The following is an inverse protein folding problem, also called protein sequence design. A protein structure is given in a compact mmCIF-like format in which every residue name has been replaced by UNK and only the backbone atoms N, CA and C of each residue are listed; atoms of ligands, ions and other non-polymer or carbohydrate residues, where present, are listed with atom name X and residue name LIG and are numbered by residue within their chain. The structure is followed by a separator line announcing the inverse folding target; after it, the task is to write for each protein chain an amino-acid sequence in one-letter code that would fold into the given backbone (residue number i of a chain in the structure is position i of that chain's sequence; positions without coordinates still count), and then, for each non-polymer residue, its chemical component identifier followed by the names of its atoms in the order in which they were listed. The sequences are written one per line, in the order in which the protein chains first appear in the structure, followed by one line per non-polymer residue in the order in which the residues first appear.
data_IF_149909285709
#
_entry.id   IF_149909285709
#
_cell.length_a   1.000
_cell.length_b   1.000
_cell.length_c   1.000
_cell.angle_alpha   90.00
_cell.angle_beta   90.00
_cell.angle_gamma   90.00
#
_symmetry.space_group_name_H-M   'P 1'
#
loop_
_entity.id
_entity.type
_entity.pdbx_description
1 polymer ?
#
# COMPACT_ATOMS: atom_id res chain seq x y z
N UNK A 1 -5.97 12.87 -0.54
CA UNK A 1 -7.52 12.52 -0.30
C UNK A 1 -8.41 13.51 -0.07
N UNK A 2 -8.94 13.98 1.09
CA UNK A 2 -9.92 15.06 1.85
C UNK A 2 -10.27 16.00 0.77
N UNK A 3 -9.25 16.92 1.21
CA UNK A 3 -9.47 18.14 -0.53
C UNK A 3 -10.07 17.43 -2.09
N UNK A 4 -9.57 16.09 -2.24
CA UNK A 4 -9.92 15.94 -3.77
C UNK A 4 -11.33 15.40 -3.54
N UNK A 5 -11.96 14.63 -1.70
CA UNK A 5 -13.48 14.67 -2.02
C UNK A 5 -14.16 15.85 -1.80
N UNK A 6 -13.50 16.42 -0.77
CA UNK A 6 -14.61 18.12 -1.03
C UNK A 6 -14.61 18.63 -2.97
N UNK A 7 -13.50 18.78 -3.65
CA UNK A 7 -14.07 19.11 -4.89
C UNK A 7 -14.77 17.57 -5.87
N UNK A 8 -15.08 16.93 -5.51
CA UNK A 8 -15.89 16.04 -5.86
C UNK A 8 -17.38 16.36 -4.92
N UNK A 9 -17.58 17.32 -4.29
CA UNK A 9 -18.95 17.68 -3.90
C UNK A 9 -19.39 17.12 -2.03
N UNK A 10 -18.15 16.24 -1.99
CA UNK A 10 -18.49 15.80 -0.48
C UNK A 10 -18.29 16.87 0.75
N UNK A 11 -19.07 17.00 1.89
CA UNK A 11 -18.87 18.05 2.70
C UNK A 11 -18.68 17.28 4.57
N UNK A 12 -17.68 17.70 4.85
CA UNK A 12 -17.28 17.33 6.30
C UNK A 12 -18.42 17.58 7.24
N UNK A 13 -18.29 16.37 7.87
CA UNK A 13 -19.92 16.64 8.94
C UNK A 13 -20.95 16.28 8.31
N UNK A 14 -21.22 16.38 7.31
CA UNK A 14 -22.44 15.59 6.58
C UNK A 14 -22.51 14.78 5.84
N UNK A 15 -21.58 14.42 4.79
CA UNK A 15 -21.66 13.18 3.52
C UNK A 15 -19.87 12.94 3.66
N UNK A 16 -19.17 13.46 4.55
CA UNK A 16 -17.29 13.14 4.48
C UNK A 16 -17.17 12.82 6.18
N UNK A 17 -16.81 11.69 6.80
CA UNK A 17 -16.39 11.77 8.02
C UNK A 17 -15.26 11.02 8.55
N UNK A 18 -15.00 11.10 9.65
CA UNK A 18 -13.36 10.52 9.86
C UNK A 18 -13.62 9.59 11.16
N UNK A 19 -12.65 8.88 10.85
CA UNK A 19 -13.17 8.19 12.52
C UNK A 19 -11.28 7.73 12.95
N UNK A 20 -11.43 8.30 14.02
CA UNK A 20 -9.75 7.95 14.57
C UNK A 20 -10.13 7.01 15.79
N UNK A 21 -8.73 6.55 15.92
CA UNK A 21 -8.63 5.72 17.10
C UNK A 21 -7.39 5.64 17.52
N UNK A 22 -7.40 4.87 18.73
CA UNK A 22 -6.11 4.83 19.21
C UNK A 22 -5.02 3.68 18.76
N UNK A 23 -4.27 4.08 17.77
CA UNK A 23 -3.62 2.94 16.80
C UNK A 23 -2.68 2.19 17.64
N UNK A 24 -2.39 2.24 18.93
CA UNK A 24 -1.22 1.93 19.73
C UNK A 24 -2.06 0.11 20.06
N UNK A 25 -3.81 0.22 20.38
CA UNK A 25 -3.90 -0.87 21.16
C UNK A 25 -4.45 -1.89 19.88
N UNK A 26 -4.99 -2.85 20.20
CA UNK A 26 -5.79 -3.99 19.41
C UNK A 26 -6.42 -3.60 18.23
N UNK A 27 -6.99 -3.74 17.16
CA UNK A 27 -7.31 -3.68 15.98
C UNK A 27 -9.25 -4.14 16.34
N UNK A 28 -8.88 -5.14 16.91
CA UNK A 28 -10.39 -5.37 17.71
C UNK A 28 -10.90 -4.76 19.10
N UNK A 29 -9.87 -3.82 19.42
CA UNK A 29 -10.43 -3.67 21.34
C UNK A 29 -11.65 -3.31 21.35
N UNK A 30 -12.91 -3.71 22.20
CA UNK A 30 -13.71 -3.72 22.27
C UNK A 30 -14.63 -2.13 22.58
N UNK A 31 -14.20 -0.91 23.24
CA UNK A 31 -14.47 0.33 22.98
C UNK A 31 -14.47 1.07 21.98
N UNK A 32 -12.96 0.45 21.29
CA UNK A 32 -13.06 0.97 20.01
C UNK A 32 -14.16 0.64 18.67
N UNK A 33 -14.53 -1.13 18.53
CA UNK A 33 -15.69 -1.39 18.13
C UNK A 33 -16.79 -1.36 18.10
N UNK A 34 -17.12 -0.65 19.66
CA UNK A 34 -18.71 -0.14 20.06
C UNK A 34 -18.65 1.35 19.51
N UNK A 35 -17.66 1.88 19.98
CA UNK A 35 -17.52 3.77 18.91
C UNK A 35 -17.55 3.73 17.69
N UNK A 36 -16.75 2.66 16.88
CA UNK A 36 -17.36 2.52 15.36
C UNK A 36 -18.42 2.12 15.04
N UNK A 37 -18.98 1.24 15.70
CA UNK A 37 -20.43 0.95 15.43
C UNK A 37 -21.63 2.34 15.38
N UNK A 38 -21.42 2.98 16.98
CA UNK A 38 -22.28 3.93 17.06
C UNK A 38 -21.59 5.49 15.95
N UNK A 39 -20.07 5.25 15.56
CA UNK A 39 -20.26 6.29 14.68
C UNK A 39 -20.95 5.70 13.20
N UNK A 40 -20.71 4.32 12.53
CA UNK A 40 -21.43 3.94 11.53
C UNK A 40 -23.39 4.28 11.68
N UNK A 41 -23.89 4.48 12.56
CA UNK A 41 -25.20 4.58 13.08
C UNK A 41 -25.99 6.29 12.92
N UNK A 42 -24.61 6.85 13.89
CA UNK A 42 -24.69 8.65 13.69
C UNK A 42 -24.42 8.74 12.00
N UNK A 43 -23.52 8.73 11.44
CA UNK A 43 -23.11 8.85 10.16
C UNK A 43 -24.83 8.39 9.32
N UNK A 44 -25.67 6.96 9.48
CA UNK A 44 -26.30 6.83 8.57
C UNK A 44 -27.35 7.40 8.84
N UNK A 45 -27.64 7.97 10.12
CA UNK A 45 -28.77 8.63 10.15
C UNK A 45 -28.43 10.06 9.76
N UNK A 46 -27.25 10.82 10.00
CA UNK A 46 -26.91 11.92 9.38
C UNK A 46 -26.87 12.09 7.68
N UNK A 47 -26.93 10.92 7.09
CA UNK A 47 -27.27 10.55 5.90
C UNK A 47 -28.30 10.31 5.12
N UNK A 48 -29.42 10.61 6.19
CA UNK A 48 -30.93 10.17 5.88
C UNK A 48 -31.35 9.00 5.33
N UNK A 49 -30.49 7.48 6.16
CA UNK A 49 -30.68 6.67 6.08
C UNK A 49 -30.13 6.28 4.59
N UNK A 50 -29.44 6.90 4.10
CA UNK A 50 -28.47 6.02 3.39
C UNK A 50 -27.34 4.98 3.74
N UNK A 51 -27.08 3.85 3.13
CA UNK A 51 -25.65 3.40 3.13
C UNK A 51 -24.37 3.93 3.05
N UNK A 52 -23.24 3.41 4.35
CA UNK A 52 -22.37 4.05 3.86
C UNK A 52 -20.85 3.83 3.36
N UNK A 53 -20.20 4.54 2.46
CA UNK A 53 -19.00 3.58 1.92
C UNK A 53 -17.60 3.97 2.85
N UNK A 54 -17.49 2.95 3.14
CA UNK A 54 -16.21 2.94 3.93
C UNK A 54 -14.74 2.91 3.17
N UNK A 55 -13.94 3.99 3.70
CA UNK A 55 -12.40 4.02 2.84
C UNK A 55 -11.76 3.93 3.71
N UNK A 56 -10.66 2.90 3.68
CA UNK A 56 -9.50 3.13 5.06
C UNK A 56 -8.37 2.43 4.66
N UNK A 57 -7.14 3.11 5.39
CA UNK A 57 -5.52 2.95 4.94
C UNK A 57 -5.27 2.02 5.83
N UNK A 58 -4.31 1.66 5.75
CA UNK A 58 -3.49 0.60 6.36
C UNK A 58 -3.32 -0.12 7.10
N UNK A 59 -3.22 0.04 8.33
CA UNK A 59 -3.59 -1.05 9.70
C UNK A 59 -5.41 -0.92 10.04
N UNK A 60 -5.82 0.42 9.35
CA UNK A 60 -7.45 0.55 9.40
C UNK A 60 -8.35 -0.35 8.55
N UNK A 61 -7.55 -0.84 7.96
CA UNK A 61 -8.17 -2.29 7.33
C UNK A 61 -8.08 -3.04 8.09
N UNK A 62 -7.09 -3.98 8.70
CA UNK A 62 -7.62 -4.64 9.80
C UNK A 62 -8.86 -4.29 10.80
N UNK A 63 -8.59 -3.33 11.42
CA UNK A 63 -9.82 -2.17 12.36
C UNK A 63 -11.11 -2.91 11.51
N UNK A 64 -11.52 -2.77 9.86
CA UNK A 64 -12.54 -2.34 9.51
C UNK A 64 -13.32 -4.08 9.30
N UNK A 65 -11.62 -4.82 8.89
CA UNK A 65 -12.12 -6.24 8.84
C UNK A 65 -12.58 -7.02 9.87
N UNK A 66 -11.79 -6.81 11.44
CA UNK A 66 -12.03 -7.16 12.41
C UNK A 66 -13.55 -6.44 12.87
N UNK A 67 -13.79 -5.42 12.59
CA UNK A 67 -15.15 -5.23 12.75
C UNK A 67 -16.49 -6.17 12.01
N UNK A 68 -16.18 -6.38 10.47
CA UNK A 68 -16.62 -6.99 9.84
C UNK A 68 -17.09 -8.56 10.42
N UNK A 69 -15.97 -9.00 11.00
CA UNK A 69 -16.05 -10.65 11.59
C UNK A 69 -16.40 -11.03 12.99
N UNK A 70 -16.46 -9.60 13.89
CA UNK A 70 -17.52 -9.54 15.22
C UNK A 70 -18.49 -8.58 14.98
N UNK A 71 -19.18 -8.04 14.38
CA UNK A 71 -20.27 -7.47 14.19
C UNK A 71 -20.43 -7.43 12.56
N UNK A 72 -20.75 -8.33 12.21
CA UNK A 72 -21.49 -8.44 10.54
C UNK A 72 -22.81 -8.21 10.64
N UNK A 73 -23.68 -8.13 11.34
CA UNK A 73 -25.44 -7.52 11.17
C UNK A 73 -25.04 -6.22 11.13
N UNK A 74 -24.40 -5.63 11.93
CA UNK A 74 -24.12 -4.40 11.79
C UNK A 74 -23.73 -3.92 10.67
N UNK A 75 -22.59 -4.36 10.80
CA UNK A 75 -21.98 -4.05 9.58
C UNK A 75 -22.31 -4.05 7.66
N UNK A 76 -23.39 -5.07 7.87
CA UNK A 76 -24.77 -5.54 6.58
C UNK A 76 -25.64 -4.51 6.26
N UNK A 77 -25.85 -3.98 7.99
CA UNK A 77 -27.22 -3.17 8.57
C UNK A 77 -26.40 -1.25 7.51
N UNK A 78 -25.25 -0.80 7.75
CA UNK A 78 -24.96 0.43 7.71
C UNK A 78 -23.98 0.59 6.12
N UNK A 79 -23.06 -0.67 6.16
CA UNK A 79 -22.22 -0.42 4.83
C UNK A 79 -22.53 -0.97 3.78
N UNK A 80 -22.39 0.04 2.58
CA UNK A 80 -23.02 -0.32 1.02
C UNK A 80 -21.27 -1.26 0.48
N UNK A 81 -20.18 -0.14 0.95
CA UNK A 81 -18.92 -0.49 0.26
C UNK A 81 -18.10 -0.38 1.31
N UNK A 82 -17.17 -0.92 1.26
CA UNK A 82 -15.92 -0.61 2.00
C UNK A 82 -14.71 -1.01 0.72
N UNK A 83 -13.88 -0.25 0.94
CA UNK A 83 -12.31 0.31 0.23
C UNK A 83 -11.30 -0.10 0.82
N UNK A 84 -10.66 -0.43 0.62
CA UNK A 84 -9.04 -0.89 1.50
C UNK A 84 -8.10 -0.58 0.56
N UNK A 85 -7.33 0.53 1.45
CA UNK A 85 -5.80 0.80 0.79
C UNK A 85 -4.78 0.80 1.08
N UNK A 86 -3.93 -0.25 0.85
CA UNK A 86 -2.79 -0.47 1.34
C UNK A 86 -2.56 -1.21 2.66
N UNK A 87 -3.86 -1.89 3.01
CA UNK A 87 -4.42 -2.78 4.43
C UNK A 87 -3.33 -4.23 3.86
N UNK A 88 -2.63 -4.20 5.14
CA UNK A 88 -1.20 -4.99 5.30
C UNK A 88 -2.06 -6.76 5.95
N UNK A 89 -2.89 -7.65 5.08
CA UNK A 89 -4.26 -8.13 5.36
C UNK A 89 -3.36 -8.99 6.26
N UNK A 90 -1.89 -9.78 5.51
CA UNK A 90 -1.07 -10.63 6.15
C UNK A 90 -0.19 -10.24 6.96
N UNK A 91 0.14 -8.95 7.32
CA UNK A 91 1.72 -7.98 8.09
C UNK A 91 2.36 -7.66 7.01
N UNK A 92 3.53 -6.80 7.85
CA UNK A 92 4.09 -6.07 7.34
C UNK A 92 6.02 -7.07 8.10
N UNK A 93 6.58 -8.08 7.59
CA UNK A 93 7.04 -8.68 8.32
C UNK A 93 8.21 -8.33 8.54
N UNK A 94 9.44 -7.57 6.95
CA UNK A 94 10.85 -6.92 7.58
C UNK A 94 10.37 -6.07 8.10
N UNK A 95 9.52 -5.17 8.13
CA UNK A 95 9.63 -3.68 9.47
C UNK A 95 9.28 -3.89 11.03
N UNK A 96 8.45 -4.36 11.01
CA UNK A 96 7.99 -5.46 12.39
C UNK A 96 8.93 -5.91 12.79
N UNK A 97 9.33 -6.97 11.70
CA UNK A 97 10.87 -7.53 13.10
C UNK A 97 12.00 -6.34 13.46
N UNK A 98 12.21 -5.54 12.27
CA UNK A 98 13.09 -4.75 12.71
C UNK A 98 12.87 -3.76 14.07
N UNK A 99 11.29 -3.12 14.27
CA UNK A 99 10.71 -2.51 14.87
C UNK A 99 10.76 -2.95 16.55
N UNK A 100 10.84 -4.25 16.57
CA UNK A 100 11.38 -5.06 17.79
C UNK A 100 12.49 -5.04 18.13
N UNK A 101 13.35 -5.32 16.82
CA UNK A 101 14.71 -5.68 17.41
C UNK A 101 15.59 -4.43 17.62
N UNK A 102 15.37 -3.74 16.62
CA UNK A 102 16.18 -2.27 16.65
C UNK A 102 15.43 -1.36 16.55
N UNK A 103 14.14 -1.09 17.00
CA UNK A 103 13.62 0.08 16.52
C UNK A 103 13.31 0.47 15.02
N UNK A 104 12.51 1.10 15.10
CA UNK A 104 12.22 1.65 13.73
C UNK A 104 11.69 3.11 13.71
N UNK A 105 12.19 3.89 12.61
CA UNK A 105 11.40 5.20 12.98
C UNK A 105 10.22 4.85 11.33
N UNK A 106 9.38 4.42 11.58
CA UNK A 106 7.94 5.09 11.01
C UNK A 106 7.55 5.95 10.23
N UNK A 107 8.58 6.90 10.34
CA UNK A 107 8.61 8.67 10.15
C UNK A 107 9.67 8.68 9.12
N UNK A 108 10.40 7.73 8.36
CA UNK A 108 10.73 8.04 7.35
C UNK A 108 10.06 8.60 6.26
N UNK A 109 10.33 9.80 5.85
CA UNK A 109 9.44 10.96 5.84
C UNK A 109 8.11 11.54 5.92
N UNK A 110 8.70 11.79 7.27
CA UNK A 110 8.54 13.46 8.03
C UNK A 110 10.14 13.86 7.82
N UNK A 111 10.27 14.47 7.06
CA UNK A 111 11.40 15.63 7.08
C UNK A 111 11.79 15.46 8.33
N UNK A 112 13.00 15.11 9.47
CA UNK A 112 13.56 14.90 10.61
C UNK A 112 13.45 15.72 11.76
N UNK A 113 11.54 15.82 12.29
CA UNK A 113 10.93 16.79 12.95
C UNK A 113 10.70 16.21 13.90
N UNK A 114 10.38 14.87 13.90
CA UNK A 114 10.76 14.23 15.00
C UNK A 114 11.57 13.76 15.47
N UNK A 115 12.59 14.10 16.06
CA UNK A 115 13.88 13.95 16.83
C UNK A 115 13.56 12.74 17.88
N UNK A 116 12.72 11.63 17.82
CA UNK A 116 12.84 10.41 18.87
C UNK A 116 13.90 9.23 18.22
N UNK A 117 14.49 9.02 19.14
CA UNK A 117 15.24 8.21 18.42
C UNK A 117 15.04 6.75 18.18
N UNK A 118 15.45 6.12 17.30
CA UNK A 118 15.18 4.75 16.73
C UNK A 118 14.52 3.90 18.39
N UNK A 119 15.40 3.79 18.79
CA UNK A 119 15.41 2.98 20.22
C UNK A 119 14.02 3.73 20.98
N UNK A 120 13.92 4.85 21.13
CA UNK A 120 13.08 5.45 21.64
C UNK A 120 11.65 5.14 21.62
N UNK A 121 11.60 4.91 20.02
CA UNK A 121 10.15 4.31 19.23
C UNK A 121 9.95 2.98 19.58
N UNK A 122 11.34 2.22 19.55
CA UNK A 122 11.06 1.09 19.90
C UNK A 122 10.16 0.83 21.62
N UNK A 123 10.62 1.78 22.47
CA UNK A 123 9.95 1.62 23.73
C UNK A 123 8.86 2.05 23.61
N UNK A 124 7.87 2.60 22.91
CA UNK A 124 6.90 3.46 22.73
C UNK A 124 5.92 1.93 22.10
N UNK A 125 6.73 1.20 20.84
CA UNK A 125 6.22 0.67 20.07
C UNK A 125 6.10 -1.04 20.96
N UNK A 126 6.72 -1.96 21.80
CA UNK A 126 7.12 -2.69 22.24
C UNK A 126 6.11 -3.42 23.07
N UNK A 127 5.03 -2.16 23.30
CA UNK A 127 3.83 -2.37 24.23
C UNK A 127 2.28 -2.15 23.49
N UNK A 128 2.95 -2.21 22.10
CA UNK A 128 1.75 -1.54 21.34
C UNK A 128 0.84 -2.84 20.92
N UNK A 129 -0.17 -3.70 21.21
CA UNK A 129 -0.97 -4.56 20.32
C UNK A 129 -1.01 -4.40 19.31
N UNK A 130 -1.25 -3.59 18.71
CA UNK A 130 -1.36 -3.42 16.81
C UNK A 130 0.01 -3.79 16.16
N UNK A 131 1.24 -3.37 16.77
CA UNK A 131 2.76 -3.90 16.27
C UNK A 131 2.75 -5.51 16.41
N UNK A 132 2.13 -5.90 17.46
CA UNK A 132 1.88 -7.73 17.27
C UNK A 132 1.19 -7.98 15.92
N UNK A 133 -0.14 -7.50 15.81
CA UNK A 133 -1.38 -8.19 15.02
C UNK A 133 -0.63 -7.34 13.61
N UNK A 134 0.42 -7.18 13.51
CA UNK A 134 1.18 -6.04 11.96
C UNK A 134 2.56 -7.64 11.48
N UNK A 135 2.55 -8.46 12.48
CA UNK A 135 3.54 -9.45 12.52
C UNK A 135 2.84 -10.54 11.18
N UNK A 136 4.13 -11.20 10.42
CA UNK A 136 3.72 -12.66 9.50
C UNK A 136 2.60 -13.06 9.95
N UNK A 137 1.43 -12.96 9.24
CA UNK A 137 0.03 -14.10 9.95
C UNK A 137 1.27 -15.73 9.40
N UNK A 138 0.79 -16.51 10.70
CA UNK A 138 1.53 -17.95 10.45
C UNK A 138 0.64 -19.01 9.92
N UNK A 139 -0.42 -19.00 9.41
CA UNK A 139 -1.28 -19.88 8.90
C UNK A 139 -1.58 -19.18 7.44
N UNK A 140 -0.77 -17.97 6.87
CA UNK A 140 -0.78 -17.51 5.64
C UNK A 140 0.18 -18.44 5.10
N UNK A 141 0.05 -18.80 3.20
CA UNK A 141 0.97 -20.01 3.14
C UNK A 141 1.56 -18.73 1.77
N UNK A 142 2.91 -18.35 2.58
CA UNK A 142 3.56 -17.05 1.71
C UNK A 142 4.56 -17.66 0.61
N UNK A 143 4.56 -16.71 -1.08
CA UNK A 143 5.03 -17.44 -1.80
C UNK A 143 6.71 -17.46 -1.38
N UNK A 144 7.25 -16.74 -0.65
CA UNK A 144 8.51 -17.14 0.11
C UNK A 144 8.17 -16.76 1.41
N UNK A 145 8.49 -17.49 2.32
CA UNK A 145 8.41 -17.17 3.73
C UNK A 145 8.93 -16.20 4.23
N UNK A 146 8.46 -15.12 5.27
CA UNK A 146 9.52 -14.36 5.88
C UNK A 146 10.45 -14.90 6.50
N UNK A 147 11.82 -14.64 7.26
CA UNK A 147 12.79 -15.05 7.23
C UNK A 147 13.35 -14.03 8.44
N UNK A 148 13.43 -14.24 9.64
CA UNK A 148 14.97 -13.53 10.62
C UNK A 148 16.06 -14.49 10.43
N UNK A 149 17.04 -13.94 9.70
CA UNK A 149 17.87 -14.59 9.57
C UNK A 149 19.26 -13.61 10.14
N UNK A 150 20.82 -14.73 11.17
CA UNK A 150 21.25 -14.34 12.09
C UNK A 150 22.93 -14.61 11.68
N UNK A 151 23.65 -14.18 11.40
CA UNK A 151 24.52 -14.97 11.21
C UNK A 151 25.18 -15.20 12.42
N UNK A 152 25.99 -15.90 12.72
CA UNK A 152 26.00 -16.65 14.29
C UNK A 152 27.56 -17.60 13.93
N UNK A 153 28.36 -17.43 15.13
CA UNK A 153 29.64 -18.37 15.41
C UNK A 153 29.33 -19.24 15.55
N UNK A 154 29.32 -20.56 15.34
CA UNK A 154 29.09 -21.90 16.08
C UNK A 154 30.62 -22.38 16.22
N UNK A 155 30.71 -23.08 17.74
CA UNK A 155 31.68 -24.03 17.86
C UNK A 155 31.37 -25.10 17.81
N UNK A 156 32.36 -25.92 16.62
CA UNK A 156 32.08 -27.45 16.56
C UNK A 156 32.79 -28.42 18.14
N UNK A 157 32.76 -29.30 18.09
CA UNK A 157 33.21 -30.24 18.71
C UNK A 157 34.41 -30.36 18.56
N UNK A 158 35.36 -30.42 17.60
CA UNK A 158 36.83 -30.11 17.59
C UNK A 158 37.64 -28.88 18.24
N UNK A 159 36.39 -27.90 19.08
CA UNK A 159 36.98 -26.71 19.03
C UNK A 159 37.66 -25.62 18.13
N UNK A 160 36.76 -25.84 16.64
CA UNK A 160 37.25 -25.06 15.64
C UNK A 160 35.93 -24.52 15.50
N UNK A 161 35.60 -22.78 15.04
CA UNK A 161 34.62 -22.02 15.01
C UNK A 161 34.01 -22.34 13.21
N UNK A 162 33.17 -22.09 13.18
CA UNK A 162 32.45 -21.83 11.71
C UNK A 162 31.44 -20.84 11.53
N UNK A 163 31.37 -20.02 10.69
CA UNK A 163 30.33 -19.26 11.06
C UNK A 163 29.07 -19.49 9.65
N UNK A 164 27.75 -19.40 10.48
CA UNK A 164 27.08 -19.99 9.99
C UNK A 164 25.84 -19.09 9.80
N UNK A 165 24.59 -18.76 8.64
CA UNK A 165 23.91 -18.11 8.67
C UNK A 165 22.17 -19.44 9.30
N UNK A 166 21.96 -18.65 10.76
CA UNK A 166 20.56 -19.34 11.14
C UNK A 166 19.39 -18.57 10.77
N UNK A 167 18.69 -19.03 9.72
CA UNK A 167 17.28 -18.65 9.58
C UNK A 167 16.08 -18.93 10.38
N UNK A 168 15.23 -18.18 11.16
CA UNK A 168 14.27 -18.01 11.82
C UNK A 168 12.73 -17.88 11.01
N UNK A 169 11.62 -18.50 11.09
CA UNK A 169 10.27 -18.47 10.58
C UNK A 169 9.56 -17.74 11.73
N UNK A 170 8.94 -17.45 11.55
CA UNK A 170 7.77 -16.63 12.42
C UNK A 170 7.53 -17.11 13.84
N UNK A 171 7.38 -18.50 14.15
CA UNK A 171 7.40 -19.28 15.82
C UNK A 171 8.33 -19.13 15.80
N UNK A 172 9.64 -19.71 15.40
CA UNK A 172 11.17 -19.74 16.05
C UNK A 172 11.69 -18.52 16.84
N UNK A 173 11.30 -17.19 15.53
CA UNK A 173 11.51 -15.44 15.96
C UNK A 173 10.98 -15.08 17.17
N UNK A 174 10.05 -16.06 17.93
CA UNK A 174 9.41 -15.96 19.00
C UNK A 174 10.62 -15.98 20.19
N UNK A 175 11.31 -16.94 20.08
CA UNK A 175 12.38 -17.38 21.01
C UNK A 175 13.69 -16.29 20.91
N UNK A 176 14.28 -16.08 19.76
CA UNK A 176 14.80 -14.88 19.54
C UNK A 176 14.84 -13.53 20.01
N UNK A 177 13.29 -12.64 19.75
CA UNK A 177 12.48 -11.90 20.24
C UNK A 177 13.22 -12.20 21.80
N UNK A 178 12.53 -12.99 22.59
CA UNK A 178 12.49 -13.28 24.20
C UNK A 178 14.04 -13.36 24.82
N UNK A 179 14.75 -13.82 24.11
CA UNK A 179 16.42 -13.58 24.22
C UNK A 179 17.24 -12.51 24.48
N UNK A 180 17.01 -11.81 22.63
CA UNK A 180 17.50 -10.47 22.41
C UNK A 180 16.26 -9.46 23.23
N UNK A 181 15.52 -9.33 23.50
CA UNK A 181 14.91 -8.14 24.79
C UNK A 181 14.56 -8.55 25.94
N UNK A 182 14.99 -9.68 26.33
CA UNK A 182 15.07 -10.22 27.95
C UNK A 182 15.61 -9.64 29.46
N UNK A 183 16.79 -8.25 28.91
CA UNK A 183 17.17 -7.39 30.02
C UNK A 183 16.55 -6.12 29.16
N UNK A 184 15.81 -5.99 28.59
CA UNK A 184 14.75 -4.62 27.84
C UNK A 184 14.28 -3.59 28.93
N UNK A 185 15.04 -2.87 28.96
CA UNK A 185 14.23 -1.48 30.06
C UNK A 185 14.44 -0.27 29.72
N UNK A 186 13.37 0.68 30.31
CA UNK A 186 12.97 1.99 30.30
C UNK A 186 13.48 2.91 31.57
N UNK A 187 14.47 3.82 31.15
CA UNK A 187 14.40 4.45 32.84
C UNK A 187 12.91 5.74 32.61
N UNK A 188 12.02 5.65 33.83
CA UNK A 188 11.31 6.61 34.10
C UNK A 188 11.15 7.09 35.29
N UNK A 189 11.32 8.41 35.76
CA UNK A 189 11.53 9.04 36.69
C UNK A 189 13.01 8.52 37.79
N UNK A 190 13.96 7.87 37.19
CA UNK A 190 15.00 7.03 37.81
C UNK A 190 14.62 5.78 38.19
N UNK A 191 13.27 5.27 38.02
CA UNK A 191 13.03 3.69 37.66
C UNK A 191 13.59 2.84 36.61
N UNK A 192 13.69 1.73 36.62
CA UNK A 192 14.07 1.24 35.02
C UNK A 192 12.92 0.61 35.37
N UNK A 193 12.16 0.32 34.28
CA UNK A 193 10.78 -0.31 34.23
C UNK A 193 11.45 -1.38 32.66
N UNK A 194 11.03 -3.12 33.20
CA UNK A 194 10.98 -3.67 32.12
C UNK A 194 10.11 -3.99 31.16
N UNK A 195 10.96 -3.95 29.75
CA UNK A 195 9.57 -3.77 28.69
C UNK A 195 10.17 -5.19 27.79
N UNK A 196 10.46 -6.21 28.50
CA UNK A 196 10.54 -7.15 27.35
C UNK A 196 9.57 -7.79 26.46
N UNK A 197 9.95 -9.02 24.80
CA UNK A 197 8.74 -9.14 24.16
C UNK A 197 7.72 -9.23 25.12
N UNK A 198 6.73 -9.09 24.85
CA UNK A 198 5.25 -9.55 25.37
C UNK A 198 4.64 -10.51 24.72
N UNK A 199 4.50 -11.55 25.60
CA UNK A 199 3.90 -12.90 25.11
C UNK A 199 2.35 -13.10 25.19
N UNK A 200 1.97 -12.46 26.35
CA UNK A 200 -0.18 -12.35 26.25
C UNK A 200 -0.18 -11.61 25.04
N UNK A 201 0.36 -10.39 24.73
CA UNK A 201 0.26 -9.16 23.32
C UNK A 201 0.30 -10.06 22.17
N UNK A 202 1.53 -10.97 22.17
CA UNK A 202 1.35 -12.05 21.01
C UNK A 202 0.62 -13.11 21.04
N UNK A 203 0.27 -13.37 21.85
CA UNK A 203 -0.71 -14.42 22.29
C UNK A 203 -2.51 -13.73 21.85
N UNK A 204 -2.60 -12.69 22.27
CA UNK A 204 -3.95 -11.46 21.97
C UNK A 204 -4.14 -11.29 20.06
N UNK A 205 -2.89 -10.96 19.66
CA UNK A 205 -2.55 -10.71 18.06
C UNK A 205 -2.78 -11.87 17.41
N UNK A 206 -2.61 -13.53 17.68
CA UNK A 206 -2.83 -14.25 17.42
C UNK A 206 -4.73 -14.90 17.18
N UNK A 207 -4.87 -14.40 18.23
CA UNK A 207 -6.30 -14.51 18.06
C UNK A 207 -6.87 -13.79 17.47
N UNK A 208 -6.44 -12.35 16.81
CA UNK A 208 -7.05 -11.23 16.03
C UNK A 208 -6.77 -11.63 14.95
N UNK A 209 -5.53 -12.64 14.05
CA UNK A 209 -5.41 -13.31 12.84
C UNK A 209 -6.18 -14.03 12.63
N UNK A 210 -6.75 -14.84 13.99
CA UNK A 210 -7.85 -16.21 13.58
C UNK A 210 -9.33 -15.20 13.21
N UNK A 211 -9.74 -14.24 13.83
CA UNK A 211 -10.91 -13.24 13.75
C UNK A 211 -10.73 -12.90 12.18
N UNK A 212 -9.77 -12.52 11.84
CA UNK A 212 -9.36 -11.88 10.12
C UNK A 212 -9.45 -13.00 9.19
N UNK A 213 -8.89 -14.47 9.08
CA UNK A 213 -9.07 -14.96 8.36
C UNK A 213 -10.67 -15.59 8.35
N UNK A 214 -11.85 -15.55 9.38
CA UNK A 214 -13.10 -16.19 9.34
C UNK A 214 -13.77 -14.43 8.83
N UNK A 215 -13.29 -13.54 8.57
CA UNK A 215 -14.03 -12.50 8.47
C UNK A 215 -14.83 -12.71 6.80
N UNK A 216 -16.23 -12.41 6.26
CA UNK A 216 -17.11 -12.70 5.16
C UNK A 216 -18.09 -11.53 5.16
N UNK A 217 -17.43 -11.00 3.55
CA UNK A 217 -18.34 -10.16 3.28
C UNK A 217 -19.57 -10.50 3.30
N UNK A 218 -21.09 -9.74 3.72
CA UNK A 218 -22.18 -10.01 3.29
C UNK A 218 -22.43 -9.57 1.94
N UNK A 219 -23.64 -10.46 1.24
CA UNK A 219 -23.90 -10.14 -0.45
C UNK A 219 -24.08 -8.82 -0.72
N UNK A 220 -24.61 -8.17 -0.01
CA UNK A 220 -25.33 -7.03 -0.30
C UNK A 220 -24.51 -5.88 -0.31
N UNK A 221 -22.99 -6.21 0.13
CA UNK A 221 -21.76 -5.08 0.60
C UNK A 221 -20.83 -5.45 -0.43
N UNK A 222 -20.21 -4.54 -1.03
CA UNK A 222 -19.39 -4.48 -1.91
C UNK A 222 -17.66 -4.36 -1.16
N UNK A 223 -16.89 -5.05 -1.65
CA UNK A 223 -15.22 -4.96 -1.55
C UNK A 223 -14.74 -4.51 -2.50
N UNK A 224 -13.51 -3.73 -2.17
CA UNK A 224 -12.86 -3.11 -3.15
C UNK A 224 -11.64 -3.05 -1.94
N UNK A 225 -10.67 -3.45 -3.07
CA UNK A 225 -8.56 -3.44 -2.37
C UNK A 225 -8.02 -2.53 -3.54
N UNK A 226 -6.88 -1.83 -3.14
CA UNK A 226 -6.23 -0.79 -3.80
C UNK A 226 -4.70 -1.32 -2.99
N UNK A 227 -3.95 -1.90 -3.49
CA UNK A 227 -2.89 -2.44 -2.93
C UNK A 227 -1.16 -1.65 -3.65
N UNK A 228 -0.26 -1.54 -3.14
CA UNK A 228 0.53 -0.74 -3.26
C UNK A 228 1.51 -1.87 -4.02
N UNK A 229 2.33 -1.19 -5.81
CA UNK A 229 3.30 -1.85 -6.01
C UNK A 229 4.70 -1.26 -6.24
N UNK A 230 5.30 -2.05 -6.70
CA UNK A 230 6.77 -1.33 -7.87
C UNK A 230 7.25 -0.89 -6.48
N UNK A 231 7.90 -1.09 -5.52
CA UNK A 231 8.60 -0.68 -4.38
C UNK A 231 9.50 -2.04 -3.60
N UNK A 232 10.51 -1.68 -3.31
CA UNK A 232 11.50 -2.62 -2.78
C UNK A 232 10.87 -2.92 -1.03
N UNK A 233 10.25 -3.79 -1.23
CA UNK A 233 9.14 -3.50 0.38
C UNK A 233 10.44 -4.83 1.16
N UNK A 234 10.72 -4.25 2.30
CA UNK A 234 11.08 -5.32 3.30
C UNK A 234 10.40 -6.78 3.70
N UNK A 235 11.11 -7.68 3.36
CA UNK A 235 10.09 -9.00 3.73
C UNK A 235 11.05 -9.72 5.02
N UNK A 236 12.22 -10.43 4.43
CA UNK A 236 13.39 -10.90 5.54
C UNK A 236 13.87 -10.23 5.92
N UNK A 237 14.79 -10.54 6.96
CA UNK A 237 15.91 -9.18 7.88
C UNK A 237 16.80 -10.20 8.38
N UNK A 238 18.21 -9.29 7.73
CA UNK A 238 19.28 -10.40 8.08
C UNK A 238 20.22 -9.37 9.21
N UNK A 239 20.83 -9.62 9.90
CA UNK A 239 21.90 -9.42 11.07
C UNK A 239 23.06 -9.95 11.23
N UNK A 240 24.13 -8.91 10.92
CA UNK A 240 25.73 -9.82 10.75
C UNK A 240 26.18 -9.70 9.75
N UNK A 241 27.18 -10.40 9.39
CA UNK A 241 28.04 -11.03 7.88
C UNK A 241 28.90 -12.03 8.54
N UNK A 242 29.50 -12.44 7.48
CA UNK A 242 30.49 -13.48 7.31
C UNK A 242 31.81 -13.16 8.07
N UNK A 243 32.20 -11.66 8.15
CA UNK A 243 33.19 -10.90 8.75
C UNK A 243 32.86 -10.61 9.93
N UNK A 244 31.70 -10.25 10.09
CA UNK A 244 30.90 -10.24 11.71
C UNK A 244 29.60 -10.81 12.29
N UNK A 245 29.98 -11.67 12.70
CA UNK A 245 28.81 -12.54 13.03
C UNK A 245 28.37 -12.23 14.44
N UNK A 246 27.11 -12.39 14.67
CA UNK A 246 26.29 -11.82 16.29
C UNK A 246 26.90 -12.53 17.10
N UNK A 247 27.45 -12.13 17.98
CA UNK A 247 27.94 -12.97 19.38
C UNK A 247 26.67 -12.60 19.91
N UNK A 248 25.97 -11.83 20.79
CA UNK A 248 25.11 -11.73 21.77
C UNK A 248 23.89 -11.18 21.20
N UNK A 249 22.70 -11.57 21.59
CA UNK A 249 21.24 -11.36 20.21
C UNK A 249 21.19 -9.95 21.48
N UNK A 250 21.69 -9.41 22.36
CA UNK A 250 21.44 -8.06 23.08
C UNK A 250 21.92 -6.84 21.59
N UNK A 251 22.97 -7.16 21.35
CA UNK A 251 23.93 -6.31 20.53
C UNK A 251 22.80 -6.23 19.00
N UNK A 252 21.82 -7.15 18.53
CA UNK A 252 20.92 -6.65 17.21
C UNK A 252 20.64 -5.54 17.18
N UNK A 253 20.03 -4.83 18.28
CA UNK A 253 19.82 -3.46 18.81
C UNK A 253 20.56 -2.49 18.37
N UNK A 254 21.64 -2.36 17.91
CA UNK A 254 23.20 -2.07 17.19
C UNK A 254 23.36 -2.32 16.09
N UNK A 255 22.69 -3.52 15.86
CA UNK A 255 23.23 -4.01 13.84
C UNK A 255 22.34 -3.69 13.11
N UNK A 256 22.98 -2.90 12.24
CA UNK A 256 21.97 -2.32 11.11
C UNK A 256 21.84 -3.64 10.29
N UNK A 257 20.27 -3.79 10.41
CA UNK A 257 19.12 -4.82 9.34
C UNK A 257 19.57 -4.73 8.25
N UNK A 258 20.21 -5.96 7.62
CA UNK A 258 19.89 -6.05 5.98
C UNK A 258 18.89 -6.67 5.32
N UNK A 259 18.17 -5.96 4.16
CA UNK A 259 16.67 -6.91 3.88
C UNK A 259 16.35 -7.61 2.64
N UNK A 260 16.01 -8.58 2.45
CA UNK A 260 15.58 -8.96 1.82
C UNK A 260 14.08 -8.29 1.12
N UNK A 261 13.82 -8.02 -0.47
CA UNK A 261 12.97 -7.28 -0.73
C UNK A 261 12.19 -8.05 -1.52
N UNK A 262 10.57 -7.94 -1.17
CA UNK A 262 10.08 -8.24 -2.45
C UNK A 262 9.05 -6.85 -3.18
N UNK A 263 8.29 -7.19 -3.93
CA UNK A 263 7.57 -5.74 -4.62
C UNK A 263 6.14 -5.69 -3.74
N UNK A 264 5.88 -4.80 -3.44
CA UNK A 264 4.94 -4.21 -2.30
C UNK A 264 4.92 -2.58 -2.66
N UNK A 265 5.02 -1.68 -1.92
CA UNK A 265 4.54 -0.56 -1.31
C UNK A 265 5.64 0.08 -0.35
N UNK A 266 6.81 -0.24 -0.40
CA UNK A 266 7.97 -0.15 0.42
C UNK A 266 7.58 -0.43 1.93
N UNK A 267 6.01 -0.77 2.18
CA UNK A 267 6.07 -1.05 3.77
C UNK A 267 5.67 -2.13 3.88
N UNK A 268 4.45 -2.66 2.82
CA UNK A 268 3.94 -3.36 2.86
C UNK A 268 3.90 -4.74 1.85
N UNK A 269 4.18 -6.00 2.01
CA UNK A 269 4.16 -6.56 0.50
C UNK A 269 3.28 -6.87 -0.33
N UNK A 270 3.15 -6.72 -1.38
CA UNK A 270 2.02 -6.82 -2.50
C UNK A 270 1.31 -7.91 -1.82
N UNK A 271 1.83 -9.05 -2.23
CA UNK A 271 1.15 -10.48 -1.49
C UNK A 271 0.04 -10.43 -0.44
N UNK A 272 0.99 -9.77 0.64
CA UNK A 272 0.27 -9.61 2.05
C UNK A 272 -0.88 -8.58 1.62
N UNK A 273 -0.85 -7.60 1.12
CA UNK A 273 -1.91 -6.42 0.81
C UNK A 273 -2.95 -7.19 -0.39
N UNK A 274 -2.93 -7.77 -0.92
CA UNK A 274 -3.23 -8.69 -1.57
C UNK A 274 -4.49 -9.72 -1.11
N UNK A 275 -3.47 -10.49 -0.23
CA UNK A 275 -4.25 -11.25 0.36
C UNK A 275 -5.15 -11.11 1.38
N UNK A 276 -6.31 -10.59 0.85
CA UNK A 276 -7.68 -10.26 1.75
C UNK A 276 -8.20 -10.97 2.20
N UNK A 277 -8.17 -12.79 1.97
CA UNK A 277 -9.40 -13.40 2.27
C UNK A 277 -11.02 -13.35 1.49
N UNK A 278 -11.83 -11.92 1.17
CA UNK A 278 -12.33 -11.74 1.08
C UNK A 278 -13.32 -11.75 -1.11
N UNK A 279 -14.50 -11.89 -0.59
CA UNK A 279 -15.08 -11.22 -2.14
C UNK A 279 -15.37 -10.30 -2.83
N UNK A 280 -13.97 -9.95 -3.42
CA UNK A 280 -13.96 -8.31 -3.79
C UNK A 280 -14.67 -8.28 -4.98
N UNK A 281 -14.57 -7.63 -5.55
CA UNK A 281 -15.65 -6.69 -6.71
C UNK A 281 -14.19 -6.45 -7.71
N UNK A 282 -13.30 -5.62 -7.10
CA UNK A 282 -12.00 -5.66 -8.07
C UNK A 282 -10.58 -5.63 -6.62
N UNK A 283 -9.32 -6.08 -6.97
CA UNK A 283 -8.34 -5.78 -6.51
C UNK A 283 -7.17 -5.14 -7.59
N UNK A 284 -6.73 -4.02 -7.01
CA UNK A 284 -6.28 -2.90 -8.29
C UNK A 284 -4.83 -2.48 -7.48
N UNK A 285 -3.73 -3.62 -8.44
CA UNK A 285 -2.38 -2.81 -7.82
C UNK A 285 -1.88 -0.97 -8.32
N UNK A 286 -1.34 -0.47 -7.86
CA UNK A 286 -0.71 0.95 -7.24
C UNK A 286 0.18 1.29 -7.74
N UNK A 287 1.24 1.55 -8.16
CA UNK A 287 2.72 1.58 -8.57
C UNK A 287 2.63 3.08 -7.18
N UNK A 288 2.96 3.20 -5.77
CA UNK A 288 3.03 4.18 -5.61
C UNK A 288 4.10 3.65 -3.48
N UNK A 289 4.58 4.61 -3.19
CA UNK A 289 4.28 4.44 -1.67
C UNK A 289 3.66 4.44 -0.53
N UNK A 290 3.39 3.50 0.50
CA UNK A 290 2.72 3.28 1.04
C UNK A 290 1.87 4.14 1.85
N UNK A 291 2.56 5.18 2.02
CA UNK A 291 1.51 6.71 2.63
C UNK A 291 1.09 7.56 1.11
N UNK A 292 2.33 7.61 0.65
CA UNK A 292 1.80 8.55 -0.58
C UNK A 292 0.59 8.37 -1.66
N UNK A 293 0.08 6.42 -1.34
CA UNK A 293 -0.39 6.34 -2.50
C UNK A 293 -2.15 6.35 -1.98
N UNK A 294 -2.48 7.47 -1.21
CA UNK A 294 -3.59 7.91 -0.66
C UNK A 294 -3.65 9.31 -1.13
N UNK A 295 -2.62 9.87 -2.17
CA UNK A 295 -2.69 11.06 -2.15
C UNK A 295 -2.34 10.58 -3.99
N UNK A 296 -2.13 9.68 -4.63
CA UNK A 296 -2.13 9.21 -5.68
C UNK A 296 -3.18 9.22 -7.14
N UNK A 297 -2.86 10.06 -8.02
CA UNK A 297 -4.12 10.65 -8.93
C UNK A 297 -4.50 8.92 -9.23
N UNK A 298 -3.90 8.31 -9.76
CA UNK A 298 -4.18 6.87 -9.88
C UNK A 298 -5.59 6.34 -8.87
N UNK A 299 -5.47 6.07 -7.50
CA UNK A 299 -6.44 6.21 -7.08
C UNK A 299 -7.34 6.88 -6.75
N UNK A 300 -7.21 8.44 -7.55
CA UNK A 300 -8.16 9.23 -7.25
C UNK A 300 -9.56 9.06 -8.21
N UNK A 301 -8.73 8.20 -9.69
CA UNK A 301 -9.57 8.07 -10.39
C UNK A 301 -10.34 6.69 -10.11
N UNK A 302 -9.79 5.89 -9.60
CA UNK A 302 -10.42 4.44 -9.35
C UNK A 302 -11.46 5.07 -7.93
N UNK A 303 -11.51 5.99 -6.74
CA UNK A 303 -11.89 5.98 -6.43
C UNK A 303 -13.24 6.47 -6.59
N UNK A 304 -13.23 7.74 -7.87
CA UNK A 304 -14.03 8.57 -7.96
C UNK A 304 -15.02 7.35 -8.81
N UNK A 305 -14.86 6.42 -9.61
CA UNK A 305 -15.33 5.17 -10.16
C UNK A 305 -16.40 4.94 -9.00
N UNK A 306 -15.47 4.13 -8.35
CA UNK A 306 -16.08 3.15 -7.82
C UNK A 306 -16.74 3.63 -6.65
N UNK A 307 -16.58 4.92 -5.96
CA UNK A 307 -17.57 5.98 -5.25
C UNK A 307 -18.76 6.48 -6.13
N UNK A 308 -18.99 6.36 -7.76
CA UNK A 308 -19.61 7.01 -8.88
C UNK A 308 -19.72 8.06 -8.78
N UNK A 309 -18.98 9.06 -8.65
CA UNK A 309 -18.66 10.44 -8.22
C UNK A 309 -19.19 10.94 -9.61
N UNK A 310 -19.78 12.05 -9.98
CA UNK A 310 -19.85 12.58 -11.04
C UNK A 310 -20.32 11.65 -12.51
N UNK A 311 -20.10 12.54 -13.47
CA UNK A 311 -20.45 11.45 -14.76
C UNK A 311 -19.17 10.73 -14.84
N UNK A 312 -19.91 9.58 -14.98
CA UNK A 312 -19.15 8.07 -15.01
C UNK A 312 -18.45 8.37 -16.64
N UNK A 313 -17.54 8.02 -16.34
CA UNK A 313 -16.41 7.52 -18.02
C UNK A 313 -16.88 6.14 -18.30
N UNK A 314 -17.46 6.10 -19.27
CA UNK A 314 -17.80 4.92 -19.52
C UNK A 314 -16.47 4.13 -20.15
N UNK A 315 -15.55 4.84 -20.36
CA UNK A 315 -14.12 4.06 -20.88
C UNK A 315 -13.16 3.96 -19.94
N UNK A 316 -13.17 4.45 -18.66
CA UNK A 316 -11.99 3.88 -17.52
C UNK A 316 -12.58 2.28 -17.07
N UNK A 317 -11.34 1.77 -17.30
CA UNK A 317 -11.05 0.40 -16.76
C UNK A 317 -10.30 0.57 -15.47
N UNK A 318 -10.67 0.37 -13.85
CA UNK A 318 -9.65 0.59 -13.07
C UNK A 318 -8.66 -0.44 -12.84
N UNK A 319 -9.11 -1.72 -13.10
CA UNK A 319 -8.60 -2.93 -13.36
C UNK A 319 -6.57 -2.54 -14.48
N UNK A 320 -7.26 -1.87 -16.12
CA UNK A 320 -6.14 -1.94 -16.66
C UNK A 320 -5.96 -0.14 -16.88
N UNK A 321 -6.50 0.63 -15.73
CA UNK A 321 -5.68 2.16 -15.71
C UNK A 321 -6.15 2.66 -17.28
N UNK A 322 -7.55 2.07 -17.55
CA UNK A 322 -7.07 2.50 -19.44
C UNK A 322 -8.34 3.96 -19.38
N UNK A 323 -7.55 5.04 -19.54
CA UNK A 323 -8.17 6.36 -20.02
C UNK A 323 -8.13 6.15 -21.64
N UNK A 324 -9.07 6.58 -22.34
CA UNK A 324 -9.09 6.98 -23.49
C UNK A 324 -8.78 8.34 -23.86
N UNK A 325 -9.22 9.00 -22.23
CA UNK A 325 -9.28 11.09 -22.57
C UNK A 325 -8.07 11.32 -22.12
N UNK A 326 -7.11 12.01 -22.88
CA UNK A 326 -6.08 12.70 -22.14
C UNK A 326 -6.61 13.95 -20.79
N UNK A 327 -6.37 13.53 -19.51
CA UNK A 327 -6.85 14.61 -18.87
C UNK A 327 -6.10 15.73 -19.13
N UNK A 328 -6.72 16.96 -18.83
CA UNK A 328 -6.42 18.29 -18.70
C UNK A 328 -4.91 18.88 -18.31
N UNK A 329 -4.47 17.33 -17.31
CA UNK A 329 -2.93 17.49 -16.80
C UNK A 329 -1.97 17.03 -17.17
N UNK A 330 -1.84 16.05 -18.31
CA UNK A 330 -0.88 15.29 -19.15
C UNK A 330 -0.46 15.97 -20.37
N UNK A 331 -1.33 17.37 -20.49
CA UNK A 331 -1.22 18.20 -21.44
C UNK A 331 0.06 19.09 -21.17
N UNK A 332 0.94 19.59 -21.26
CA UNK A 332 1.94 20.45 -21.18
C UNK A 332 1.73 21.71 -22.29
N UNK A 333 1.45 22.80 -21.52
CA UNK A 333 1.53 24.02 -22.11
C UNK A 333 2.03 25.13 -21.98
N UNK A 334 2.88 25.72 -22.88
CA UNK A 334 3.94 26.62 -22.91
C UNK A 334 3.50 27.65 -23.96
N UNK A 335 3.68 29.15 -23.78
CA UNK A 335 3.73 30.30 -24.10
C UNK A 335 5.19 30.61 -24.37
N UNK A 336 5.16 30.86 -25.82
CA UNK A 336 6.47 31.49 -26.80
C UNK A 336 6.31 32.27 -27.55
N UNK A 337 6.27 33.47 -27.62
CA UNK A 337 6.70 34.45 -28.31
C UNK A 337 5.39 34.64 -28.90
N UNK A 338 4.29 34.99 -27.93
CA UNK A 338 2.66 34.93 -28.95
C UNK A 338 2.38 33.85 -29.11
N UNK A 339 3.10 32.52 -29.57
CA UNK A 339 2.09 30.91 -29.78
C UNK A 339 2.27 30.60 -28.30
N UNK A 340 0.74 29.86 -28.19
CA UNK A 340 0.30 28.75 -27.18
C UNK A 340 0.59 27.12 -27.92
N UNK A 341 1.88 26.74 -27.24
CA UNK A 341 1.48 25.18 -27.72
C UNK A 341 1.29 24.43 -26.54
N UNK A 342 0.32 23.46 -26.98
CA UNK A 342 0.14 22.74 -26.20
C UNK A 342 1.06 20.98 -26.67
N UNK A 343 1.16 20.20 -25.62
CA UNK A 343 1.84 18.79 -26.45
C UNK A 343 1.77 17.71 -25.21
N UNK A 344 1.01 16.32 -25.68
CA UNK A 344 0.97 15.21 -25.19
C UNK A 344 1.48 14.20 -25.43
N UNK A 345 2.40 13.74 -24.92
CA UNK A 345 3.23 12.58 -24.97
C UNK A 345 2.59 11.43 -24.52
N UNK A 346 2.48 10.04 -24.97
CA UNK A 346 2.11 9.21 -23.58
C UNK A 346 2.56 7.58 -24.75
N UNK A 347 2.90 6.81 -23.74
CA UNK A 347 3.09 5.34 -23.93
C UNK A 347 2.21 4.67 -23.21
N UNK A 348 1.97 3.22 -23.77
CA UNK A 348 1.60 2.34 -22.95
C UNK A 348 1.62 0.61 -24.08
N UNK A 349 1.66 -0.49 -23.04
CA UNK A 349 1.39 -1.69 -23.59
C UNK A 349 -0.18 -1.98 -23.82
N UNK A 350 0.17 -2.37 -24.75
CA UNK A 350 -1.00 -3.69 -24.79
C UNK A 350 -0.96 -5.51 -24.58
N UNK A 351 -1.20 -6.15 -23.52
CA UNK A 351 -0.95 -7.13 -23.47
C UNK A 351 -2.43 -8.25 -24.05
N UNK A 352 -1.91 -8.78 -24.66
CA UNK A 352 -2.68 -9.86 -25.59
C UNK A 352 -2.59 -11.59 -24.95
N UNK A 353 -3.58 -11.90 -24.31
CA UNK A 353 -4.07 -13.11 -24.08
C UNK A 353 -3.95 -14.05 -24.92
N UNK A 354 -3.13 -14.05 -26.44
CA UNK A 354 -3.26 -15.42 -27.51
C UNK A 354 -1.67 -15.53 -27.57
N UNK A 355 -0.88 -16.70 -27.43
CA UNK A 355 0.75 -16.77 -27.55
C UNK A 355 0.12 -16.68 -29.12
N UNK A 356 0.75 -16.26 -30.10
CA UNK A 356 0.07 -16.46 -30.98
C UNK A 356 1.70 -17.38 -32.05
N UNK A 357 1.46 -18.47 -32.08
CA UNK A 357 2.53 -19.92 -32.22
C UNK A 357 2.58 -19.21 -33.56
N UNK A 358 3.89 -18.83 -33.95
CA UNK A 358 4.52 -18.79 -35.06
C UNK A 358 4.69 -17.81 -36.28
N UNK A 359 5.29 -16.52 -35.77
CA UNK A 359 6.22 -15.88 -36.70
C UNK A 359 7.31 -14.86 -35.76
N UNK A 360 8.35 -15.00 -35.94
CA UNK A 360 9.37 -13.76 -35.59
C UNK A 360 8.60 -12.49 -35.85
N UNK A 361 7.97 -11.87 -35.19
CA UNK A 361 7.35 -10.64 -35.13
C UNK A 361 8.48 -9.29 -34.71
N UNK A 362 9.99 -9.93 -34.05
CA UNK A 362 10.20 -8.78 -33.77
C UNK A 362 11.00 -7.92 -34.72
N UNK A 363 11.15 -8.35 -36.31
CA UNK A 363 11.79 -7.82 -37.37
C UNK A 363 10.71 -6.63 -37.92
N UNK A 364 9.73 -6.59 -37.65
CA UNK A 364 8.46 -5.92 -38.27
C UNK A 364 9.04 -4.35 -37.82
N UNK A 365 8.83 -3.37 -39.33
CA UNK A 365 8.77 -1.51 -38.71
C UNK A 365 7.55 -1.27 -37.84
N UNK A 366 8.07 -0.76 -37.02
CA UNK A 366 6.98 0.21 -36.15
C UNK A 366 5.43 0.87 -36.79
N UNK A 367 4.49 0.42 -36.70
CA UNK A 367 3.66 1.00 -37.84
C UNK A 367 3.50 2.82 -36.97
N UNK A 368 3.28 3.43 -38.03
CA UNK A 368 3.16 4.72 -37.44
C UNK A 368 2.02 5.77 -39.03
N UNK A 369 1.51 6.18 -38.35
CA UNK A 369 0.15 6.99 -38.23
C UNK A 369 0.01 8.16 -37.66
N UNK A 370 -0.49 9.39 -38.92
CA UNK A 370 -0.59 10.54 -38.40
C UNK A 370 -1.51 11.43 -38.78
N UNK A 371 -2.16 12.48 -38.42
CA UNK A 371 -2.91 13.00 -38.69
C UNK A 371 -2.86 14.36 -38.72
N UNK A 372 -3.24 15.32 -38.84
CA UNK A 372 -3.08 16.99 -39.18
C UNK A 372 -4.22 17.61 -39.54
N UNK A 373 -4.39 18.15 -38.54
CA UNK A 373 -5.49 19.44 -38.66
C UNK A 373 -5.58 20.77 -38.49
N UNK A 374 -5.45 22.12 -39.45
CA UNK A 374 -5.29 22.92 -39.56
C UNK A 374 -6.49 23.90 -39.43
N UNK A 375 -6.86 25.02 -38.91
CA UNK A 375 -8.38 25.69 -38.42
C UNK A 375 -7.74 27.24 -38.68
N UNK A 376 -8.10 27.98 -39.73
CA UNK A 376 -8.52 29.41 -39.67
C UNK A 376 -9.05 30.05 -39.13
N UNK A 377 -8.85 31.22 -38.33
CA UNK A 377 -10.15 32.14 -37.90
C UNK A 377 -10.25 32.83 -38.83
N UNK A 378 -11.80 33.68 -38.46
CA UNK A 378 -12.22 34.35 -39.50
C UNK A 378 -11.49 35.77 -39.60
N UNK A 379 -10.72 36.40 -38.77
CA UNK A 379 -9.58 37.66 -39.09
C UNK A 379 -8.06 36.49 -40.14
N UNK A 380 -8.00 36.98 -40.53
CA UNK A 380 -6.39 36.27 -41.47
C UNK A 380 -5.43 36.29 -40.35
N UNK A 381 -5.21 36.87 -39.45
CA UNK A 381 -4.04 36.91 -38.46
C UNK A 381 -4.39 35.58 -37.37
N UNK A 382 -5.67 34.67 -37.44
CA UNK A 382 -5.45 33.82 -35.96
C UNK A 382 -5.41 32.15 -36.93
N UNK A 383 -4.40 31.47 -36.53
CA UNK A 383 -4.14 30.21 -36.75
C UNK A 383 -3.96 29.42 -35.69
N UNK A 384 -4.42 28.06 -35.95
CA UNK A 384 -4.69 27.05 -35.12
C UNK A 384 -4.04 25.94 -36.04
N UNK A 385 -3.17 24.38 -35.32
CA UNK A 385 -2.75 24.03 -36.03
C UNK A 385 -2.64 22.97 -35.24
N UNK A 386 -3.26 21.43 -34.94
CA UNK A 386 -2.91 20.12 -34.10
C UNK A 386 -1.94 19.24 -35.22
N UNK A 387 -1.20 18.40 -34.41
CA UNK A 387 -0.74 17.25 -35.32
C UNK A 387 -0.98 16.27 -34.28
N UNK A 388 -0.81 14.74 -34.42
CA UNK A 388 -1.07 13.91 -33.79
C UNK A 388 -0.78 12.63 -34.69
N UNK A 389 0.58 11.75 -33.83
CA UNK A 389 0.90 10.87 -34.01
C UNK A 389 1.22 9.60 -33.22
N UNK A 390 0.58 7.95 -33.89
CA UNK A 390 0.74 7.45 -33.10
C UNK A 390 1.51 6.26 -34.03
N UNK A 391 2.14 5.84 -33.03
CA UNK A 391 3.39 4.80 -33.16
C UNK A 391 3.04 3.07 -32.75
N UNK A 392 2.64 2.45 -33.44
CA UNK A 392 2.53 1.12 -32.62
C UNK A 392 3.75 0.07 -32.95
N UNK A 393 4.53 0.08 -31.97
CA UNK A 393 5.60 -0.97 -32.34
C UNK A 393 5.38 -2.15 -32.44
N UNK A 394 5.85 -3.31 -33.12
CA UNK A 394 5.95 -5.04 -33.21
C UNK A 394 5.47 -5.39 -31.68
N UNK A 395 4.91 -6.33 -31.90
CA UNK A 395 5.23 -7.08 -30.67
C UNK A 395 5.37 -8.37 -30.29
N UNK A 396 6.21 -8.00 -28.97
CA UNK A 396 7.58 -8.80 -28.50
C UNK A 396 6.73 -9.30 -26.85
N UNK A 397 7.13 -10.66 -27.05
CA UNK A 397 6.46 -11.49 -25.63
C UNK A 397 4.97 -11.08 -25.20
N UNK A 398 4.19 -10.99 -26.05
CA UNK A 398 2.61 -11.20 -25.88
C UNK A 398 2.61 -9.22 -25.85
N UNK A 399 3.26 -8.38 -25.37
CA UNK A 399 3.25 -7.06 -25.27
C UNK A 399 3.72 -6.43 -26.35
N UNK A 400 2.42 -5.75 -26.83
CA UNK A 400 2.38 -4.34 -27.52
C UNK A 400 2.69 -3.24 -27.75
N UNK A 401 3.97 -2.63 -27.57
CA UNK A 401 4.05 -0.79 -27.12
C UNK A 401 3.32 0.25 -28.18
N UNK A 402 2.70 0.63 -27.60
CA UNK A 402 2.18 2.18 -28.59
C UNK A 402 2.07 3.30 -27.92
N UNK A 403 2.89 4.16 -29.14
CA UNK A 403 3.32 5.43 -28.29
C UNK A 403 2.40 6.82 -29.27
N UNK A 404 1.54 7.80 -28.59
CA UNK A 404 1.32 9.11 -28.70
C UNK A 404 1.40 10.11 -28.27
N UNK A 405 1.70 10.28 -29.55
CA UNK A 405 2.89 11.80 -29.33
C UNK A 405 1.42 13.42 -30.30
N UNK A 406 1.01 13.82 -29.39
CA UNK A 406 0.17 15.06 -29.57
C UNK A 406 0.93 16.22 -29.54
N UNK A 407 0.33 17.37 -30.67
CA UNK A 407 0.98 18.77 -30.31
C UNK A 407 0.17 19.72 -31.19
N UNK A 408 -0.48 20.86 -30.05
CA UNK A 408 -1.07 21.45 -31.06
C UNK A 408 -0.56 23.16 -30.90
N UNK A 409 -0.78 23.83 -31.69
CA UNK A 409 -0.03 25.50 -31.93
C UNK A 409 -0.89 26.29 -32.09
N UNK A 410 -1.82 27.22 -31.19
CA UNK A 410 -2.54 28.20 -31.28
C UNK A 410 -1.64 29.83 -31.37
N UNK A 411 -1.97 30.60 -32.35
CA UNK A 411 -1.62 32.24 -32.24
C UNK A 411 -2.85 32.97 -31.51
N UNK A 412 -2.40 33.41 -30.11
CA UNK A 412 -3.29 34.19 -29.62
C UNK A 412 -3.20 35.68 -30.05
N UNK A 413 -4.25 36.07 -30.71
CA UNK A 413 -3.92 37.55 -31.10
C UNK A 413 -4.20 38.61 -29.92
#
# INVERSE_FOLDING_TARGET
MIVQMIKWGFQEGKTLFGFGYDFRQSNRLQGTMEQFAAKLEAVYNASGGKKINIISHSMGGLLVKCFLSLHSDIFEKYVQKWIAIAAPFQGAPGYVTSAFLNGMSFVEGWEQNFFISKWSMHQLLIECPSIYELMACRNFHWEHIPLLEIWREKKAADGNSHIILESYQSEESVEIYKEALYSNTVNYNGEMIPLPFNLEILKMANETCKILSRAKIPSQVKFYNIYGTNLETPHSVCYGSDDAPVTDLQELRNIQPKYVYVDGDGTVPAESAKADGLNAEARVGVPGEHRGIVCEHHVFRILKHWLKVGDPDPFYNPINDYVILPTAYEMERYKEKGLQVTSLKEEWEIISEEQDDGDNMADRKPLVSSISVSQSGDDQSSRAEAHATVIVHPQNEGKQHVELNAMSVSVDA
#
